data_IF_019471464540
#
_entry.id   IF_019471464540
#
_cell.length_a   1.000
_cell.length_b   1.000
_cell.length_c   1.000
_cell.angle_alpha   90.00
_cell.angle_beta   90.00
_cell.angle_gamma   90.00
#
_symmetry.space_group_name_H-M   'P 1'
#
loop_
_entity.id
_entity.type
_entity.pdbx_description
1 polymer ?
#
# COMPACT_ATOMS: atom_id res chain seq x y z
N UNK A 1 21.72 -1.66 -5.75
CA UNK A 1 20.80 -2.14 -4.03
C UNK A 1 19.13 -2.73 -4.36
N UNK A 2 18.85 -3.91 -3.72
CA UNK A 2 17.62 -3.87 -4.47
C UNK A 2 16.97 -3.15 -3.41
N UNK A 3 15.61 -2.67 -4.35
CA UNK A 3 14.75 -2.19 -3.54
C UNK A 3 13.83 -3.00 -2.27
N UNK A 4 13.80 -2.35 -0.82
CA UNK A 4 13.13 -3.21 -0.08
C UNK A 4 11.37 -3.01 -0.38
N UNK A 5 11.15 -3.64 -1.57
CA UNK A 5 9.38 -4.02 -2.28
C UNK A 5 8.68 -4.14 -0.81
N UNK A 6 9.17 -5.30 -0.30
CA UNK A 6 7.78 -6.35 0.39
C UNK A 6 8.01 -4.90 1.84
N UNK A 7 8.64 -4.08 2.17
CA UNK A 7 8.69 -2.86 3.20
C UNK A 7 7.74 -2.05 2.68
N UNK A 8 7.89 -1.80 1.13
CA UNK A 8 7.29 -0.93 0.93
C UNK A 8 5.42 -0.96 0.54
N UNK A 9 5.25 -2.47 0.14
CA UNK A 9 3.89 -2.90 -0.09
C UNK A 9 3.55 -3.14 1.37
N UNK A 10 3.92 -3.19 2.23
CA UNK A 10 3.44 -3.04 3.55
C UNK A 10 2.99 -1.80 4.28
N UNK A 11 3.90 -0.89 3.74
CA UNK A 11 4.02 0.61 4.32
C UNK A 11 2.57 1.25 3.83
N UNK A 12 2.30 0.82 2.37
CA UNK A 12 1.37 1.02 1.96
C UNK A 12 -0.27 0.75 1.98
N UNK A 13 -0.04 -0.50 2.43
CA UNK A 13 -1.21 -1.30 2.87
C UNK A 13 -1.32 -0.45 4.30
N UNK A 14 -0.41 -0.20 5.15
CA UNK A 14 -1.15 0.12 6.21
C UNK A 14 -1.24 1.31 6.31
N UNK A 15 -0.83 2.60 5.63
CA UNK A 15 -1.53 3.68 5.59
C UNK A 15 -2.44 3.66 4.80
N UNK A 16 -3.33 3.08 4.00
CA UNK A 16 -4.53 2.68 3.32
C UNK A 16 -5.24 1.93 4.59
N UNK A 17 -5.00 1.20 5.46
CA UNK A 17 -5.91 0.86 6.24
C UNK A 17 -5.88 1.64 8.07
N UNK A 18 -4.79 2.61 8.32
CA UNK A 18 -4.85 3.33 9.04
C UNK A 18 -5.82 4.60 8.71
N UNK A 19 -5.48 5.02 7.67
CA UNK A 19 -6.52 6.49 7.08
C UNK A 19 -7.41 6.23 6.31
N UNK A 20 -7.52 5.21 5.87
CA UNK A 20 -9.07 4.32 5.60
C UNK A 20 -8.51 4.91 3.87
N UNK A 21 -9.37 6.61 3.89
CA UNK A 21 -8.64 6.81 2.12
C UNK A 21 -8.30 8.19 1.92
N UNK A 22 -7.42 8.04 1.23
CA UNK A 22 -5.91 8.92 0.46
C UNK A 22 -6.13 9.28 -0.74
N UNK A 23 -5.69 10.61 -1.01
CA UNK A 23 -5.37 10.73 -2.65
C UNK A 23 -4.07 10.49 -2.96
N UNK A 24 -3.83 10.36 -3.80
CA UNK A 24 -2.15 10.53 -4.00
C UNK A 24 -1.09 11.57 -3.57
N UNK A 25 -1.64 12.08 -3.77
CA UNK A 25 -0.84 13.52 -2.98
C UNK A 25 -0.76 13.39 -1.81
N UNK A 26 -1.62 13.33 -0.77
CA UNK A 26 -1.74 12.56 0.45
C UNK A 26 -1.18 11.52 0.72
N UNK A 27 -0.85 10.08 -0.07
CA UNK A 27 0.20 9.72 -0.31
C UNK A 27 1.57 9.48 -0.61
N UNK A 28 1.84 10.81 -1.39
CA UNK A 28 3.02 10.97 -1.71
C UNK A 28 3.83 11.55 -0.46
N UNK A 29 2.73 12.74 -0.20
CA UNK A 29 3.71 13.85 1.31
C UNK A 29 4.29 12.65 2.26
N UNK A 30 3.13 11.64 2.55
CA UNK A 30 3.57 10.74 3.75
C UNK A 30 4.65 9.51 2.72
N UNK A 31 4.48 9.16 1.88
CA UNK A 31 5.88 8.55 1.26
C UNK A 31 7.44 9.18 1.30
N UNK A 32 7.39 10.43 1.34
CA UNK A 32 8.12 11.45 1.37
C UNK A 32 8.98 11.63 2.71
N UNK A 33 7.92 11.55 3.66
CA UNK A 33 8.44 11.66 5.01
C UNK A 33 8.82 9.76 6.01
N UNK A 34 8.00 8.96 4.59
CA UNK A 34 8.47 7.69 5.60
C UNK A 34 10.01 7.40 6.02
N UNK A 35 11.03 8.08 4.59
CA UNK A 35 12.29 7.74 4.15
C UNK A 35 12.39 6.61 3.55
N UNK A 36 11.70 5.90 2.91
CA UNK A 36 11.53 4.69 2.18
C UNK A 36 11.94 5.28 0.29
N UNK A 37 11.58 6.39 0.39
CA UNK A 37 12.08 7.03 -1.41
C UNK A 37 13.02 7.86 -1.12
N UNK A 38 13.58 8.03 0.32
CA UNK A 38 15.11 9.11 0.61
C UNK A 38 14.59 10.48 0.77
N UNK A 39 13.40 10.77 0.75
CA UNK A 39 12.63 12.33 0.90
C UNK A 39 11.88 12.52 -0.58
N UNK A 40 12.46 11.60 -1.63
CA UNK A 40 12.31 12.32 -3.33
C UNK A 40 10.37 11.49 -3.24
N UNK A 41 9.86 12.01 -4.18
CA UNK A 41 8.19 11.81 -4.48
C UNK A 41 8.28 10.70 -4.83
N UNK A 42 7.20 10.11 -5.11
CA UNK A 42 6.53 9.09 -5.44
C UNK A 42 5.71 9.29 -7.01
N UNK A 43 6.38 8.71 -7.71
CA UNK A 43 6.37 8.47 -9.36
C UNK A 43 5.21 7.91 -9.56
N UNK A 44 4.05 8.50 -10.11
CA UNK A 44 2.84 8.03 -10.18
C UNK A 44 2.76 6.54 -11.05
N UNK A 45 3.41 5.92 -11.84
CA UNK A 45 3.87 5.13 -12.36
C UNK A 45 4.19 3.98 -11.35
N UNK A 46 5.06 4.15 -10.47
CA UNK A 46 5.66 3.67 -9.72
C UNK A 46 4.41 3.51 -8.43
N UNK A 47 3.94 4.16 -8.03
CA UNK A 47 2.76 3.91 -7.31
C UNK A 47 1.77 2.59 -7.88
N UNK A 48 1.33 2.93 -9.08
CA UNK A 48 0.49 2.13 -9.96
C UNK A 48 0.79 0.60 -10.18
N UNK A 49 2.11 0.33 -10.18
CA UNK A 49 3.25 -0.79 -10.31
C UNK A 49 3.06 -1.80 -8.51
N UNK A 50 3.10 -0.79 -7.85
CA UNK A 50 2.83 -1.42 -6.37
C UNK A 50 1.45 -1.53 -6.20
N UNK A 51 0.60 -0.68 -6.58
CA UNK A 51 -0.74 -1.58 -6.41
C UNK A 51 -0.99 -2.98 -6.92
N UNK A 52 -0.32 -2.82 -8.51
CA UNK A 52 -0.55 -4.22 -9.38
C UNK A 52 0.43 -4.95 -8.08
N UNK A 53 1.18 -5.01 -7.74
CA UNK A 53 1.83 -6.38 -7.13
C UNK A 53 1.16 -6.55 -5.91
N UNK A 54 0.89 -5.77 -5.06
CA UNK A 54 -0.01 -5.57 -3.58
C UNK A 54 -1.29 -6.89 -4.39
N UNK A 55 -1.75 -6.44 -5.66
CA UNK A 55 -2.82 -7.15 -6.07
C UNK A 55 -2.68 -8.89 -6.25
N UNK A 56 -1.73 -8.82 -7.23
CA UNK A 56 -0.80 -10.05 -7.26
C UNK A 56 -0.44 -10.93 -6.27
N UNK A 57 0.50 -10.12 -5.44
CA UNK A 57 0.91 -11.44 -4.38
C UNK A 57 0.00 -11.69 -3.16
N UNK A 58 -0.58 -10.46 -2.76
CA UNK A 58 -1.56 -10.82 -1.79
C UNK A 58 -2.70 -10.42 -1.93
N UNK A 59 -3.34 -10.45 -2.87
CA UNK A 59 -5.20 -10.28 -3.19
C UNK A 59 -5.18 -9.17 -2.46
N UNK A 60 -5.02 -8.66 -2.45
CA UNK A 60 -5.44 -7.20 -1.90
C UNK A 60 -5.25 -6.04 -2.64
N UNK A 61 -6.77 -5.62 -2.79
CA UNK A 61 -6.98 -4.87 -3.95
C UNK A 61 -7.57 -3.48 -3.28
N UNK A 62 -6.56 -2.40 -4.16
CA UNK A 62 -6.67 -0.92 -4.12
C UNK A 62 -7.15 -0.29 -4.71
N UNK A 63 -8.33 0.60 -4.31
CA UNK A 63 -9.82 1.05 -5.70
C UNK A 63 -9.53 2.67 -5.13
N UNK A 64 -9.41 3.16 -6.38
CA UNK A 64 -9.89 4.18 -6.26
C UNK A 64 -11.25 4.97 -6.34
N UNK A 65 -11.83 5.86 -5.71
CA UNK A 65 -13.18 5.99 -5.68
C UNK A 65 -13.22 7.84 -6.51
N UNK A 66 -13.65 7.84 -7.62
CA UNK A 66 -13.60 9.06 -8.66
C UNK A 66 -14.58 9.92 -8.02
N UNK A 67 -15.42 9.73 -7.53
CA UNK A 67 -16.86 10.38 -6.97
C UNK A 67 -16.26 11.25 -5.19
N UNK A 68 -15.24 10.43 -4.73
CA UNK A 68 -14.92 11.27 -3.54
C UNK A 68 -13.54 11.59 -4.10
N UNK A 69 -12.97 12.44 -4.59
CA UNK A 69 -12.25 13.00 -4.76
C UNK A 69 -10.99 12.23 -5.45
N UNK A 70 -11.11 10.85 -5.87
CA UNK A 70 -10.13 9.82 -6.47
C UNK A 70 -9.23 9.45 -5.09
N UNK A 71 -10.06 9.24 -3.87
CA UNK A 71 -9.49 8.59 -3.21
C UNK A 71 -8.98 7.64 -3.05
N UNK A 72 -8.24 6.64 -2.68
CA UNK A 72 -7.50 5.45 -2.84
C UNK A 72 -7.89 4.64 -1.58
N UNK A 73 -8.13 3.35 -1.35
CA UNK A 73 -8.96 2.82 -0.24
C UNK A 73 -8.28 1.52 -0.24
N UNK A 74 -8.56 0.68 0.19
CA UNK A 74 -8.21 -0.84 0.32
C UNK A 74 -9.81 -1.43 0.26
N UNK A 75 -10.59 -2.24 -0.79
CA UNK A 75 -11.34 -2.94 -0.88
C UNK A 75 -11.45 -4.29 0.22
N UNK A 76 -12.32 -4.44 0.90
CA UNK A 76 -12.73 -5.69 1.96
C UNK A 76 -11.60 -5.06 3.12
N UNK A 77 -11.09 -4.58 3.82
CA UNK A 77 -10.32 -4.00 4.68
C UNK A 77 -10.30 -5.04 5.90
N UNK A 78 -11.79 -5.46 6.36
CA UNK A 78 -11.61 -6.49 6.78
C UNK A 78 -10.88 -7.68 7.14
N UNK A 79 -10.71 -8.20 5.79
CA UNK A 79 -10.25 -9.29 5.37
C UNK A 79 -8.39 -9.31 6.02
N UNK A 80 -8.06 -7.81 6.58
CA UNK A 80 -7.09 -7.84 6.94
C UNK A 80 -6.62 -6.93 8.23
N UNK A 81 -6.31 -8.20 8.95
CA UNK A 81 -6.60 -7.80 10.49
C UNK A 81 -5.72 -7.06 11.16
N UNK A 82 -6.30 -5.66 11.26
CA UNK A 82 -5.27 -4.19 11.50
C UNK A 82 -4.19 -4.73 12.22
N UNK A 83 -4.34 -4.75 13.64
CA UNK A 83 -3.23 -4.57 14.85
C UNK A 83 -2.22 -6.01 14.48
N UNK A 84 -3.17 -7.11 13.28
CA UNK A 84 -2.26 -7.95 12.55
C UNK A 84 -1.72 -8.50 11.24
N UNK A 85 -1.58 -6.84 10.87
CA UNK A 85 -1.21 -6.64 9.45
C UNK A 85 0.01 -7.65 9.21
N UNK A 86 1.17 -7.62 10.03
CA UNK A 86 2.85 -8.19 9.94
C UNK A 86 2.40 -9.55 9.24
N UNK A 87 1.75 -9.88 10.62
CA UNK A 87 1.48 -11.54 10.83
C UNK A 87 1.16 -11.86 9.35
N UNK A 88 -0.14 -11.47 8.87
CA UNK A 88 -1.27 -11.74 7.56
C UNK A 88 -0.07 -11.70 6.49
N UNK A 89 0.48 -10.46 6.32
CA UNK A 89 1.33 -10.23 5.71
C UNK A 89 2.23 -11.70 5.39
N UNK A 90 2.98 -11.83 6.51
CA UNK A 90 3.99 -13.10 6.60
C UNK A 90 3.73 -14.37 6.00
N UNK A 91 2.28 -14.67 6.23
CA UNK A 91 1.61 -15.74 6.12
C UNK A 91 1.35 -16.07 4.71
N UNK A 92 0.61 -14.99 4.18
CA UNK A 92 0.68 -14.78 2.59
C UNK A 92 1.35 -15.00 1.64
N UNK A 93 2.65 -14.53 2.29
CA UNK A 93 3.96 -14.57 1.46
C UNK A 93 4.45 -15.89 1.92
N UNK A 94 4.41 -16.21 2.75
CA UNK A 94 4.97 -17.71 3.07
C UNK A 94 4.15 -18.65 2.23
N UNK A 95 3.00 -18.64 2.16
CA UNK A 95 2.40 -19.28 1.32
C UNK A 95 2.24 -19.20 0.09
N UNK A 96 3.25 -18.47 -0.65
CA UNK A 96 2.84 -18.22 -1.78
C UNK A 96 4.33 -19.33 -2.30
N UNK A 97 5.69 -19.01 -1.39
CA UNK A 97 6.64 -19.22 -2.13
C UNK A 97 6.63 -21.40 -1.48
#
# INVERSE_FOLDING_TARGET
MAANLFGRYVWLMDILLRYKRLTFEEINELWQESGLGYGEELPLKTFHNHKKAIKDIFDVYIECDRKDGYRYYIDEPERIEGNNLRSWLISSYATLN
#
